data_IF_597707641064
#
_entry.id   IF_597707641064
#
_cell.length_a   1.000
_cell.length_b   1.000
_cell.length_c   1.000
_cell.angle_alpha   90.00
_cell.angle_beta   90.00
_cell.angle_gamma   90.00
#
_symmetry.space_group_name_H-M   'P 1'
#
loop_
_entity.id
_entity.type
_entity.pdbx_description
1 polymer ?
#
# COMPACT_ATOMS: atom_id res chain seq x y z
N UNK A 1 10.53 -21.27 -15.40
CA UNK A 1 9.70 -21.16 -13.92
C UNK A 1 10.96 -21.13 -12.68
N UNK A 2 11.62 -22.02 -12.31
CA UNK A 2 12.75 -22.07 -11.05
C UNK A 2 13.53 -20.78 -11.03
N UNK A 3 14.27 -20.44 -11.92
CA UNK A 3 15.11 -19.11 -11.83
C UNK A 3 14.12 -17.70 -11.07
N UNK A 4 12.84 -17.82 -11.74
CA UNK A 4 12.18 -16.41 -11.22
C UNK A 4 11.96 -17.33 -9.99
N UNK A 5 11.37 -18.05 -9.24
CA UNK A 5 11.23 -18.40 -8.06
C UNK A 5 12.60 -18.06 -7.51
N UNK A 6 13.77 -18.59 -7.11
CA UNK A 6 14.98 -18.59 -6.85
C UNK A 6 14.94 -16.93 -6.79
N UNK A 7 15.20 -15.93 -7.45
CA UNK A 7 14.96 -14.46 -7.59
C UNK A 7 13.90 -14.04 -6.63
N UNK A 8 12.68 -14.50 -6.89
CA UNK A 8 11.81 -13.98 -5.49
C UNK A 8 12.22 -13.98 -4.12
N UNK A 9 12.98 -15.41 -3.90
CA UNK A 9 13.69 -16.00 -2.66
C UNK A 9 14.61 -15.50 -2.49
N UNK A 10 15.49 -15.17 -3.12
CA UNK A 10 16.56 -14.05 -3.12
C UNK A 10 16.44 -12.43 -2.37
N UNK A 11 15.35 -12.44 -2.99
CA UNK A 11 14.82 -10.39 -2.50
C UNK A 11 14.15 -10.67 -1.00
N UNK A 12 13.34 -12.03 -0.84
CA UNK A 12 13.13 -12.33 0.51
C UNK A 12 13.76 -12.38 1.19
N UNK A 13 15.17 -12.72 1.37
CA UNK A 13 15.64 -13.45 2.39
C UNK A 13 16.57 -12.06 1.90
N UNK A 14 17.17 -10.64 1.26
CA UNK A 14 17.76 -9.92 1.34
C UNK A 14 16.99 -8.73 2.56
N UNK A 15 15.66 -8.71 2.25
CA UNK A 15 14.67 -7.80 2.75
C UNK A 15 14.54 -8.33 4.40
N UNK A 16 14.52 -9.61 4.50
CA UNK A 16 14.69 -10.02 6.09
C UNK A 16 15.75 -9.92 6.47
N UNK A 17 17.05 -9.56 6.12
CA UNK A 17 18.64 -9.26 6.65
C UNK A 17 18.61 -7.77 6.49
N UNK A 18 17.99 -6.75 5.50
CA UNK A 18 18.08 -5.39 6.10
C UNK A 18 17.16 -5.21 7.38
N UNK A 19 15.78 -5.85 7.32
CA UNK A 19 14.96 -5.37 8.79
C UNK A 19 15.84 -5.73 9.59
N UNK A 20 16.60 -7.12 10.01
CA UNK A 20 17.63 -7.60 11.10
C UNK A 20 18.31 -6.79 11.63
N UNK A 21 18.91 -5.92 10.50
CA UNK A 21 20.27 -4.86 10.85
C UNK A 21 19.74 -3.45 11.13
N UNK A 22 18.92 -3.38 11.14
CA UNK A 22 18.09 -1.65 11.66
C UNK A 22 17.50 -2.20 13.07
N UNK A 23 17.35 -2.79 13.75
CA UNK A 23 16.28 -2.95 15.48
C UNK A 23 17.28 -2.12 16.26
N UNK A 24 18.56 -1.57 15.58
CA UNK A 24 19.60 -1.09 17.03
C UNK A 24 18.98 0.45 16.60
N UNK A 25 18.32 1.15 16.24
CA UNK A 25 18.07 2.50 16.30
C UNK A 25 16.23 1.97 16.98
N UNK A 26 16.16 3.28 17.65
CA UNK A 26 14.90 3.16 18.41
C UNK A 26 13.46 3.56 17.08
N UNK A 27 13.60 3.52 16.24
CA UNK A 27 12.56 4.04 15.15
C UNK A 27 12.05 2.84 14.20
N UNK A 28 11.23 3.23 12.97
CA UNK A 28 10.80 2.43 12.45
C UNK A 28 11.59 2.41 10.79
N UNK A 29 11.73 0.78 10.55
CA UNK A 29 12.23 0.68 9.18
C UNK A 29 11.44 1.20 8.09
N UNK A 30 11.69 2.52 7.28
CA UNK A 30 10.64 2.89 6.22
C UNK A 30 10.40 1.81 5.34
N UNK A 31 12.03 1.12 5.06
CA UNK A 31 11.54 -0.21 3.65
C UNK A 31 10.59 -0.94 3.80
N UNK A 32 10.66 -1.24 5.47
CA UNK A 32 10.05 -2.79 5.80
C UNK A 32 8.47 -2.17 5.90
N UNK A 33 8.02 -0.76 6.51
CA UNK A 33 6.82 -0.02 5.84
C UNK A 33 6.29 -0.19 4.58
N UNK A 34 6.81 -0.04 3.83
CA UNK A 34 6.41 0.17 2.48
C UNK A 34 6.62 -1.51 2.03
N UNK A 35 7.34 -2.41 1.75
CA UNK A 35 6.69 -3.22 1.73
C UNK A 35 5.82 -4.04 2.38
N UNK A 36 5.39 -4.04 3.56
CA UNK A 36 4.40 -4.60 4.23
C UNK A 36 3.30 -3.95 3.32
N UNK A 37 2.97 -2.64 3.10
CA UNK A 37 1.72 -1.99 2.62
C UNK A 37 1.65 -2.57 0.96
N UNK A 38 2.91 -2.70 0.26
CA UNK A 38 2.71 -3.46 -0.92
C UNK A 38 1.82 -4.49 -1.14
N UNK A 39 2.17 -5.75 -0.14
CA UNK A 39 1.40 -7.01 0.20
C UNK A 39 0.32 -6.84 0.24
N UNK A 40 0.15 -6.23 1.96
CA UNK A 40 -0.94 -6.34 2.62
C UNK A 40 -1.51 -4.79 2.94
N UNK A 41 -3.00 -4.57 2.86
CA UNK A 41 -3.53 -3.64 2.98
C UNK A 41 -3.59 -2.86 4.16
N UNK A 42 -2.89 -1.65 4.19
CA UNK A 42 -2.54 -1.14 5.43
C UNK A 42 -1.53 -2.11 6.20
N UNK A 43 -0.92 -2.64 6.34
CA UNK A 43 -0.47 -3.33 7.37
C UNK A 43 1.12 -2.38 7.36
N UNK A 44 1.80 -1.41 6.36
CA UNK A 44 2.56 -0.47 6.75
C UNK A 44 2.03 0.72 7.86
N UNK A 45 0.69 1.07 8.03
CA UNK A 45 0.37 1.71 8.84
C UNK A 45 0.27 0.90 10.18
N UNK A 46 0.21 0.01 10.31
CA UNK A 46 -0.06 -0.70 10.95
C UNK A 46 1.19 -1.28 12.09
N UNK A 47 2.66 -1.27 11.30
CA UNK A 47 3.56 -1.20 11.67
C UNK A 47 4.34 0.06 12.51
N UNK A 48 3.85 0.97 11.64
CA UNK A 48 4.06 2.29 12.37
C UNK A 48 2.89 2.59 13.35
N UNK A 49 2.08 1.97 13.89
CA UNK A 49 1.33 1.96 15.39
C UNK A 49 0.37 2.92 14.51
N UNK A 50 -0.07 3.15 13.56
CA UNK A 50 -1.04 4.34 13.31
C UNK A 50 -2.43 3.22 13.18
N UNK A 51 -3.27 2.83 13.73
CA UNK A 51 -3.50 1.79 13.80
C UNK A 51 -5.19 1.98 13.10
N UNK A 52 -5.79 3.64 13.42
CA UNK A 52 -6.96 4.29 12.32
C UNK A 52 -6.92 4.17 11.13
N UNK A 53 -5.51 4.76 11.09
CA UNK A 53 -5.09 4.89 9.22
C UNK A 53 -5.47 3.41 8.83
N UNK A 54 -4.59 2.36 9.45
CA UNK A 54 -4.75 1.32 9.02
C UNK A 54 -5.97 0.55 8.66
N UNK A 55 -6.58 0.38 10.24
CA UNK A 55 -7.85 0.34 9.56
C UNK A 55 -8.50 0.59 8.11
N UNK A 56 -8.40 2.24 8.14
CA UNK A 56 -8.82 2.71 7.16
C UNK A 56 -8.91 2.50 5.77
N UNK A 57 -7.78 2.30 5.32
CA UNK A 57 -6.46 1.80 4.32
C UNK A 57 -7.22 0.61 4.17
N UNK A 58 -6.95 -0.60 4.57
CA UNK A 58 -7.65 -1.72 4.91
C UNK A 58 -8.81 -2.08 4.10
N UNK A 59 -10.10 -1.03 4.87
CA UNK A 59 -11.30 -1.06 4.19
C UNK A 59 -11.64 -0.31 2.86
N UNK A 60 -10.74 0.09 2.10
CA UNK A 60 -10.82 0.95 1.17
C UNK A 60 -10.05 0.31 0.06
N UNK A 61 -8.62 -0.32 0.20
CA UNK A 61 -8.31 -1.27 -0.58
C UNK A 61 -8.98 -2.78 -0.60
N UNK A 62 -9.26 -2.98 0.49
CA UNK A 62 -10.07 -4.48 0.21
C UNK A 62 -11.64 -4.77 -0.42
N UNK A 63 -12.15 -3.62 -0.54
CA UNK A 63 -13.38 -3.28 -1.10
C UNK A 63 -12.72 -3.18 -2.76
N UNK A 64 -11.81 -2.15 -3.07
CA UNK A 64 -11.72 -2.07 -4.48
C UNK A 64 -11.00 -3.29 -5.07
N UNK A 65 -10.37 -4.35 -4.40
CA UNK A 65 -10.61 -5.32 -4.48
C UNK A 65 -11.11 -6.11 -4.98
N UNK A 66 -12.14 -6.39 -3.89
CA UNK A 66 -13.87 -6.49 -4.03
C UNK A 66 -14.24 -6.77 -5.49
N UNK A 67 -14.29 -5.26 -5.68
CA UNK A 67 -14.99 -4.84 -6.92
C UNK A 67 -14.04 -4.96 -8.05
N UNK A 68 -13.13 -5.58 -7.88
CA UNK A 68 -12.13 -5.78 -8.91
C UNK A 68 -12.63 -7.30 -9.58
N UNK A 69 -12.28 -7.69 -8.38
CA UNK A 69 -12.85 -9.69 -8.52
C UNK A 69 -14.29 -10.12 -8.83
N UNK A 70 -15.11 -8.88 -8.37
CA UNK A 70 -16.15 -8.63 -8.66
C UNK A 70 -16.46 -8.25 -10.60
N UNK A 71 -15.92 -7.18 -10.60
CA UNK A 71 -15.97 -7.13 -12.44
C UNK A 71 -15.52 -7.89 -12.81
N UNK A 72 -14.14 -8.56 -12.60
CA UNK A 72 -13.38 -9.59 -13.48
C UNK A 72 -14.49 -11.12 -13.78
N UNK A 73 -15.19 -11.30 -12.39
CA UNK A 73 -16.05 -12.92 -13.14
C UNK A 73 -17.25 -12.27 -13.32
N UNK A 74 -18.09 -10.67 -13.58
CA UNK A 74 -19.08 -10.83 -14.49
C UNK A 74 -18.33 -10.23 -15.65
N UNK A 75 -17.58 -9.52 -16.31
CA UNK A 75 -16.53 -9.75 -17.62
C UNK A 75 -16.95 -11.40 -18.14
N UNK A 76 -15.88 -11.99 -17.40
CA UNK A 76 -16.42 -13.65 -17.69
C UNK A 76 -17.30 -14.28 -18.18
N UNK A 77 -18.34 -14.18 -17.04
CA UNK A 77 -19.78 -14.16 -17.75
C UNK A 77 -20.26 -13.61 -18.70
N UNK A 78 -20.34 -12.81 -18.62
CA UNK A 78 -20.83 -12.08 -19.72
C UNK A 78 -19.97 -12.82 -21.55
N UNK A 79 -18.90 -12.87 -21.28
CA UNK A 79 -17.74 -13.22 -22.58
C UNK A 79 -18.31 -14.43 -22.82
N UNK A 80 -18.89 -15.22 -21.92
CA UNK A 80 -19.10 -16.95 -21.73
C UNK A 80 -20.60 -17.15 -22.55
N UNK A 81 -21.47 -16.16 -21.93
CA UNK A 81 -22.98 -15.72 -22.48
C UNK A 81 -22.74 -15.20 -23.85
N UNK A 82 -21.70 -14.58 -24.63
CA UNK A 82 -22.01 -13.97 -25.79
C UNK A 82 -21.41 -14.75 -27.01
N UNK A 83 -20.40 -15.55 -26.37
CA UNK A 83 -20.17 -16.65 -26.62
C UNK A 83 -20.79 -17.80 -27.63
N UNK A 84 -22.23 -18.02 -26.69
CA UNK A 84 -23.29 -19.12 -27.20
C UNK A 84 -24.24 -18.43 -27.45
N UNK A 85 -24.09 -17.48 -28.10
CA UNK A 85 -26.08 -16.25 -28.41
C UNK A 85 -26.03 -16.38 -29.70
N UNK A 86 -26.85 -15.89 -30.22
CA UNK A 86 -27.40 -15.50 -30.96
C UNK A 86 -27.17 -14.19 -31.97
N UNK A 87 -27.43 -13.37 -33.24
CA UNK A 87 -26.33 -12.70 -33.39
C UNK A 87 -27.76 -11.12 -32.60
N UNK A 88 -29.11 -11.37 -32.28
CA UNK A 88 -29.20 -10.22 -31.58
C UNK A 88 -29.29 -10.10 -29.84
N UNK A 89 -29.03 -11.76 -29.33
CA UNK A 89 -28.30 -11.67 -27.84
C UNK A 89 -27.13 -11.43 -27.86
N UNK A 90 -26.17 -11.93 -28.84
CA UNK A 90 -24.71 -11.47 -28.53
C UNK A 90 -24.47 -10.18 -28.19
N UNK A 91 -24.83 -9.14 -29.43
CA UNK A 91 -24.52 -8.13 -28.88
C UNK A 91 -24.54 -7.42 -27.63
N UNK A 92 -25.66 -7.78 -27.39
CA UNK A 92 -26.43 -7.15 -26.00
C UNK A 92 -25.44 -7.58 -24.80
N UNK A 93 -24.99 -9.00 -25.07
CA UNK A 93 -24.05 -9.59 -23.66
C UNK A 93 -22.70 -9.20 -24.18
N UNK A 94 -22.20 -9.26 -25.40
CA UNK A 94 -21.10 -8.11 -25.61
C UNK A 94 -20.90 -6.92 -25.58
N UNK A 95 -21.90 -5.85 -25.00
CA UNK A 95 -21.70 -4.87 -24.65
C UNK A 95 -22.04 -4.88 -22.95
N UNK A 96 -22.66 -6.12 -22.78
CA UNK A 96 -22.14 -6.11 -21.03
C UNK A 96 -20.49 -6.42 -20.61
N UNK A 97 -20.39 -7.43 -21.26
CA UNK A 97 -19.16 -8.17 -21.65
C UNK A 97 -17.84 -6.40 -21.47
N UNK A 98 -18.04 -5.74 -22.28
CA UNK A 98 -17.20 -4.29 -22.70
C UNK A 98 -17.36 -3.40 -21.05
N UNK A 99 -18.60 -3.30 -20.62
CA UNK A 99 -19.11 -2.71 -19.32
C UNK A 99 -18.34 -2.80 -18.43
N UNK A 100 -18.39 -4.41 -17.90
CA UNK A 100 -17.63 -4.78 -16.74
C UNK A 100 -16.10 -4.80 -16.78
N UNK A 101 -15.49 -4.82 -18.30
CA UNK A 101 -14.15 -4.76 -18.56
C UNK A 101 -13.48 -3.34 -18.31
N UNK A 102 -14.28 -2.44 -18.92
CA UNK A 102 -14.02 -1.05 -18.45
C UNK A 102 -13.92 -0.60 -17.09
N UNK A 103 -15.23 -0.70 -16.65
CA UNK A 103 -15.22 -0.99 -14.69
C UNK A 103 -13.83 -2.30 -14.01
N UNK A 104 -13.25 -3.27 -14.56
CA UNK A 104 -12.52 -3.82 -14.20
C UNK A 104 -11.16 -3.00 -14.02
N UNK A 105 -10.81 -2.16 -15.59
CA UNK A 105 -9.67 -1.59 -15.89
C UNK A 105 -9.75 0.00 -15.23
N UNK A 106 -10.88 0.53 -14.77
CA UNK A 106 -10.80 1.77 -13.77
C UNK A 106 -10.03 1.00 -12.34
N UNK A 107 -11.16 -0.14 -12.29
CA UNK A 107 -10.70 -0.65 -10.83
C UNK A 107 -9.30 -0.73 -10.50
N UNK A 108 -8.59 -0.76 -11.45
CA UNK A 108 -6.97 -1.43 -11.36
C UNK A 108 -6.58 0.14 -11.15
N UNK A 109 -6.78 0.95 -11.70
CA UNK A 109 -5.92 2.13 -11.92
C UNK A 109 -6.41 2.92 -10.54
N UNK A 110 -7.54 2.57 -9.91
CA UNK A 110 -7.61 2.92 -8.93
C UNK A 110 -6.75 2.35 -7.26
N UNK A 111 -7.17 1.45 -7.83
CA UNK A 111 -6.56 0.16 -7.01
C UNK A 111 -4.67 0.67 -6.93
N UNK A 112 -4.06 0.37 -8.18
CA UNK A 112 -2.72 0.76 -8.11
C UNK A 112 -2.69 2.46 -7.19
N UNK A 113 -2.93 3.60 -7.49
CA UNK A 113 -3.13 4.68 -7.44
C UNK A 113 -3.30 4.92 -5.67
N UNK A 114 -4.23 4.24 -5.01
CA UNK A 114 -4.04 4.33 -3.57
C UNK A 114 -3.34 3.52 -2.98
N UNK A 115 -2.94 2.27 -3.47
CA UNK A 115 -2.05 1.65 -2.95
C UNK A 115 -0.44 2.34 -2.76
N UNK A 116 0.18 3.02 -3.97
CA UNK A 116 0.79 4.06 -4.04
C UNK A 116 0.75 4.77 -3.20
N UNK A 117 -0.25 5.58 -3.07
CA UNK A 117 -0.39 6.34 -1.91
C UNK A 117 -0.16 5.98 -0.75
N UNK A 118 -0.88 4.68 -0.51
CA UNK A 118 -0.70 4.41 0.99
C UNK A 118 0.90 3.79 0.91
N UNK A 119 1.42 3.60 0.26
CA UNK A 119 3.13 2.53 0.29
C UNK A 119 3.87 3.69 0.86
N UNK A 120 3.63 4.91 0.10
CA UNK A 120 4.31 6.44 0.91
C UNK A 120 4.32 7.09 1.70
N UNK A 121 2.80 7.08 1.90
CA UNK A 121 2.44 7.40 3.42
C UNK A 121 3.03 6.41 4.29
N UNK A 122 2.92 5.42 4.39
CA UNK A 122 3.26 4.07 5.25
C UNK A 122 5.37 4.62 5.12
N UNK A 123 5.96 4.79 4.51
CA UNK A 123 7.40 4.83 4.29
C UNK A 123 7.65 6.92 4.83
N UNK A 124 6.95 7.24 4.74
CA UNK A 124 6.98 8.73 5.38
C UNK A 124 6.70 8.50 7.11
N UNK A 125 5.79 7.94 7.05
CA UNK A 125 5.42 7.74 8.71
C UNK A 125 6.12 6.91 9.13
N UNK A 126 7.03 6.02 8.95
CA UNK A 126 7.81 5.40 9.49
C UNK A 126 9.18 6.64 9.19
N UNK A 127 9.91 6.97 8.38
CA UNK A 127 10.69 8.14 8.93
C UNK A 127 10.69 9.01 9.77
N UNK A 128 9.49 9.59 9.92
CA UNK A 128 9.06 10.32 10.84
C UNK A 128 8.61 9.89 12.52
N UNK A 129 8.63 8.53 12.70
CA UNK A 129 7.92 8.21 13.82
C UNK A 129 8.21 8.42 14.97
N UNK A 130 9.86 8.78 15.37
CA UNK A 130 10.24 9.63 16.20
C UNK A 130 10.58 11.29 16.33
N UNK A 131 10.05 11.74 15.54
CA UNK A 131 10.37 13.11 14.75
C UNK A 131 9.98 13.71 16.31
N UNK A 132 8.70 13.64 16.88
CA UNK A 132 8.06 14.29 17.98
C UNK A 132 9.14 14.69 19.22
N UNK A 133 9.45 13.07 19.49
CA UNK A 133 10.14 12.76 20.57
C UNK A 133 11.81 13.75 20.34
N UNK A 134 12.75 13.21 19.23
CA UNK A 134 13.69 14.20 18.62
C UNK A 134 13.62 15.74 18.94
N UNK A 135 12.49 16.12 18.49
CA UNK A 135 12.41 17.76 18.70
C UNK A 135 12.28 18.41 20.04
N UNK A 136 11.72 17.21 20.87
CA UNK A 136 11.25 18.09 22.23
C UNK A 136 12.63 17.94 22.72
N UNK A 137 13.82 17.24 22.40
CA UNK A 137 15.19 17.22 22.70
C UNK A 137 16.03 18.51 22.67
N UNK A 138 15.75 19.41 21.57
CA UNK A 138 16.17 20.54 21.31
C UNK A 138 15.10 22.13 22.06
N UNK A 139 15.86 22.47 22.92
CA UNK A 139 14.91 23.70 23.46
C UNK A 139 15.62 24.78 23.16
N UNK A 140 15.40 26.03 22.91
CA UNK A 140 15.76 27.23 22.56
C UNK A 140 15.45 27.82 23.74
N UNK A 141 16.67 28.27 24.76
CA UNK A 141 16.75 29.64 25.57
C UNK A 141 17.16 30.57 25.31
N UNK A 142 16.06 32.00 25.50
CA UNK A 142 16.58 33.44 24.98
C UNK A 142 16.67 33.73 26.18
N UNK A 143 17.46 34.63 26.73
CA UNK A 143 17.95 35.39 27.60
C UNK A 143 18.27 36.80 26.89
N UNK A 144 18.69 37.79 27.97
CA UNK A 144 18.77 38.87 27.84
C UNK A 144 19.43 39.33 26.86
N UNK A 145 20.59 39.41 26.67
CA UNK A 145 21.42 38.79 24.92
C UNK A 145 21.75 37.85 24.53
N UNK A 146 21.28 36.85 24.72
CA UNK A 146 21.73 35.54 23.74
C UNK A 146 20.59 34.60 23.77
N UNK A 147 20.98 34.00 22.66
CA UNK A 147 20.07 33.01 22.39
C UNK A 147 21.11 31.26 22.88
N UNK A 148 20.20 30.30 23.21
CA UNK A 148 20.92 29.65 23.40
C UNK A 148 20.35 27.97 22.91
N UNK A 149 21.16 27.01 22.25
CA UNK A 149 20.20 26.05 21.87
C UNK A 149 20.69 24.54 22.91
N UNK A 150 19.28 24.35 24.13
CA UNK A 150 19.89 22.92 25.09
C UNK A 150 19.96 21.73 23.81
N UNK A 151 20.49 20.26 24.10
CA UNK A 151 20.14 19.66 23.81
C UNK A 151 20.04 18.60 24.71
N UNK A 152 18.99 17.67 25.20
CA UNK A 152 18.60 16.53 26.19
C UNK A 152 18.80 15.15 25.79
N UNK A 153 19.51 14.71 26.22
CA UNK A 153 19.94 13.28 26.01
C UNK A 153 19.13 12.23 26.35
#
# INVERSE_FOLDING_TARGET
MIKKLLILSLFILLFFIESYAMDYYTGKNPTKAMFLSLFIPGAGQFYNEQYWKAGTVFIVESTMLGFTIYNNHKMNEYYDKAKSATDEAYHRYYQKYNDYYEKRQNMYWWLGGFTFLSIVDAFVNAHLYNYDEEKRKIELRFGENKAQIKYTF
#
